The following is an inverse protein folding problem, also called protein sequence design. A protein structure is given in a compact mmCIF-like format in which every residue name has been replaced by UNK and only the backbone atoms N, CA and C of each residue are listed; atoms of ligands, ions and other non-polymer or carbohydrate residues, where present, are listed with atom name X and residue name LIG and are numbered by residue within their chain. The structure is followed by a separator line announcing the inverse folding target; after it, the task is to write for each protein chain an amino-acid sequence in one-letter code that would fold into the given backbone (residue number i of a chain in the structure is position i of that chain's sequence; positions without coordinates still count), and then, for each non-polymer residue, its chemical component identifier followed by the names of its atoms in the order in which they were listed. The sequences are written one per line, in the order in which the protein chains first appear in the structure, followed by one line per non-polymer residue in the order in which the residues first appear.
data_IF_563367004487
#
_entry.id   IF_563367004487
#
_cell.length_a   1.000
_cell.length_b   1.000
_cell.length_c   1.000
_cell.angle_alpha   90.00
_cell.angle_beta   90.00
_cell.angle_gamma   90.00
#
_symmetry.space_group_name_H-M   'P 1'
#
loop_
_entity.id
_entity.type
_entity.pdbx_description
1 polymer ?
#
# COMPACT_ATOMS: atom_id res chain seq x y z
N UNK A 1 -11.39 0.55 -17.30
CA UNK A 1 -11.74 1.23 -16.18
C UNK A 1 -11.24 2.31 -15.40
N UNK A 2 -11.68 3.48 -14.99
CA UNK A 2 -10.41 4.23 -14.90
C UNK A 2 -10.74 3.95 -13.23
N UNK A 3 -9.42 4.21 -12.44
CA UNK A 3 -9.46 3.86 -11.06
C UNK A 3 -10.71 4.45 -9.88
N UNK A 4 -10.79 5.58 -10.43
CA UNK A 4 -12.24 6.78 -9.60
C UNK A 4 -13.12 5.62 -9.67
N UNK A 5 -13.21 5.23 -10.86
CA UNK A 5 -14.95 4.52 -11.40
C UNK A 5 -14.72 2.57 -10.41
N UNK A 6 -13.67 1.81 -9.90
CA UNK A 6 -13.19 0.75 -9.86
C UNK A 6 -13.62 1.02 -7.86
N UNK A 7 -12.96 2.63 -7.42
CA UNK A 7 -13.05 2.68 -6.10
C UNK A 7 -14.29 2.95 -5.79
N UNK A 8 -15.36 3.93 -6.67
CA UNK A 8 -16.65 3.77 -6.44
C UNK A 8 -17.58 2.61 -6.47
N UNK A 9 -17.14 1.42 -7.68
CA UNK A 9 -17.67 0.12 -7.26
C UNK A 9 -17.94 -0.51 -6.04
N UNK A 10 -16.25 -0.63 -5.68
CA UNK A 10 -16.63 -1.29 -4.79
C UNK A 10 -16.74 -0.29 -3.39
N UNK A 11 -16.69 0.64 -3.56
CA UNK A 11 -17.14 1.75 -2.26
C UNK A 11 -15.66 1.83 -1.30
N UNK A 12 -15.13 2.11 -1.77
CA UNK A 12 -13.68 2.17 -1.00
C UNK A 12 -13.44 3.10 -0.20
N UNK A 13 -13.01 2.91 0.94
CA UNK A 13 -13.17 4.30 2.17
C UNK A 13 -11.99 5.14 1.69
N UNK A 14 -12.61 6.35 1.88
CA UNK A 14 -11.95 8.20 1.17
C UNK A 14 -10.07 8.06 2.05
N UNK A 15 -10.09 7.41 3.20
CA UNK A 15 -8.81 7.23 3.85
C UNK A 15 -8.19 5.69 3.43
N UNK A 16 -8.99 4.87 2.86
CA UNK A 16 -7.88 3.68 2.33
C UNK A 16 -7.64 4.01 0.67
N UNK A 17 -8.81 4.78 0.09
CA UNK A 17 -8.35 5.73 -1.55
C UNK A 17 -7.51 6.97 -1.07
N UNK A 18 -7.06 7.14 -0.25
CA UNK A 18 -5.86 8.48 -0.11
C UNK A 18 -4.61 7.59 0.27
N UNK A 19 -4.86 6.72 1.06
CA UNK A 19 -3.34 5.67 1.16
C UNK A 19 -3.22 4.99 0.02
N UNK A 20 -3.68 4.35 -1.10
CA UNK A 20 -3.62 4.09 -1.80
C UNK A 20 -3.17 4.66 -3.23
N UNK A 21 -3.46 6.02 -2.93
CA UNK A 21 -3.04 7.26 -4.03
C UNK A 21 -1.82 7.57 -3.73
N UNK A 22 -1.02 7.46 -2.55
CA UNK A 22 0.16 7.90 -1.75
C UNK A 22 1.47 6.98 -2.16
N UNK A 23 0.73 5.29 -1.61
CA UNK A 23 1.72 4.68 -2.16
C UNK A 23 1.99 4.56 -3.81
N UNK A 24 0.57 5.04 -4.48
CA UNK A 24 1.22 4.64 -5.81
C UNK A 24 1.74 5.85 -6.51
N UNK A 25 1.77 7.00 -5.95
CA UNK A 25 2.26 8.35 -6.19
C UNK A 25 3.89 7.88 -5.44
N UNK A 26 4.07 7.32 -4.43
CA UNK A 26 5.27 6.65 -4.16
C UNK A 26 6.41 5.57 -4.95
N UNK A 27 5.63 4.42 -5.39
CA UNK A 27 5.66 3.70 -6.54
C UNK A 27 5.86 4.07 -7.34
N UNK A 28 5.17 5.01 -8.21
CA UNK A 28 5.49 5.68 -9.52
C UNK A 28 6.41 6.36 -9.45
N UNK A 29 7.08 6.86 -8.93
CA UNK A 29 8.59 7.81 -8.45
C UNK A 29 9.79 7.21 -8.52
N UNK A 30 9.53 6.25 -7.50
CA UNK A 30 10.66 5.01 -7.39
C UNK A 30 10.54 4.39 -8.93
N UNK A 31 9.95 3.35 -9.39
CA UNK A 31 9.62 3.04 -10.17
C UNK A 31 10.66 3.46 -11.80
N UNK A 32 10.32 5.29 -11.81
CA UNK A 32 10.43 5.88 -12.82
C UNK A 32 12.20 5.82 -12.68
N UNK A 33 12.91 5.97 -11.74
CA UNK A 33 14.25 6.28 -11.47
C UNK A 33 14.83 4.91 -10.83
N UNK A 34 14.03 3.65 -11.70
CA UNK A 34 14.51 2.30 -11.27
C UNK A 34 15.87 1.87 -12.37
N UNK A 35 17.09 1.83 -11.54
CA UNK A 35 18.41 1.86 -12.29
C UNK A 35 18.60 0.43 -13.62
N UNK A 36 17.54 -0.54 -13.32
CA UNK A 36 17.41 -1.83 -14.38
C UNK A 36 16.19 -1.27 -15.25
N UNK A 37 15.60 -0.47 -15.28
CA UNK A 37 14.35 -0.24 -15.80
C UNK A 37 12.87 -1.27 -14.60
N UNK A 38 12.09 -0.74 -15.35
CA UNK A 38 10.81 -1.31 -14.73
C UNK A 38 9.73 -0.70 -15.32
N UNK A 39 8.80 -1.94 -15.36
CA UNK A 39 7.28 -1.08 -16.02
C UNK A 39 6.57 -0.45 -15.06
N UNK A 40 6.51 1.26 -15.20
CA UNK A 40 6.28 2.17 -14.14
C UNK A 40 4.60 1.65 -13.95
N UNK A 41 4.87 1.47 -15.16
CA UNK A 41 2.95 1.39 -15.46
C UNK A 41 2.21 0.28 -14.66
N UNK A 42 2.66 -0.64 -14.76
CA UNK A 42 2.90 -2.06 -13.98
C UNK A 42 2.40 -1.81 -12.06
N UNK A 43 3.49 -1.38 -12.17
CA UNK A 43 4.33 -0.93 -10.50
C UNK A 43 2.67 0.34 -10.05
N UNK A 44 2.69 1.24 -10.85
CA UNK A 44 1.88 1.99 -10.68
C UNK A 44 0.28 1.33 -10.07
N UNK A 45 -0.20 0.79 -11.44
CA UNK A 45 -1.71 0.14 -11.01
C UNK A 45 -1.49 -1.18 -10.31
N UNK A 46 -0.88 -1.78 -9.46
CA UNK A 46 -0.40 -2.52 -8.76
C UNK A 46 -0.57 -1.38 -7.27
N UNK A 47 0.01 -0.50 -6.97
CA UNK A 47 -0.34 -0.05 -6.26
C UNK A 47 -1.53 0.86 -5.70
N UNK A 48 -1.87 1.28 -6.99
CA UNK A 48 -3.33 1.74 -6.81
C UNK A 48 -4.47 0.14 -6.54
N UNK A 49 -4.15 -0.87 -6.42
CA UNK A 49 -5.02 -1.94 -6.41
C UNK A 49 -4.74 -2.90 -4.83
N UNK A 50 -3.63 -2.45 -4.47
CA UNK A 50 -3.06 -3.81 -3.14
C UNK A 50 -3.75 -3.89 -2.39
N UNK A 51 -4.93 -2.93 -1.76
CA UNK A 51 -5.30 -2.68 -0.71
C UNK A 51 -7.06 -2.55 -0.34
N UNK A 52 -7.54 -3.12 -1.65
CA UNK A 52 -8.68 -2.67 -2.05
C UNK A 52 -9.79 -3.38 -1.11
N UNK A 53 -9.25 -4.38 -0.34
CA UNK A 53 -10.13 -5.14 0.73
C UNK A 53 -9.69 -4.91 2.20
N UNK A 54 -8.78 -3.58 2.11
CA UNK A 54 -7.98 -3.26 3.52
C UNK A 54 -9.15 -2.70 4.92
N UNK A 55 -10.33 -2.72 4.17
CA UNK A 55 -11.62 -2.04 5.46
C UNK A 55 -11.91 -3.27 6.41
N UNK A 56 -11.53 -4.34 5.64
CA UNK A 56 -11.91 -5.57 6.66
C UNK A 56 -10.74 -5.07 7.95
N UNK A 57 -9.47 -4.44 8.18
CA UNK A 57 -9.13 -4.25 9.32
C UNK A 57 -9.15 -3.17 9.83
N UNK A 58 -10.23 -2.16 9.61
CA UNK A 58 -10.64 -0.83 10.16
C UNK A 58 -11.48 -2.02 11.43
N UNK A 59 -10.84 -0.78 12.45
CA UNK A 59 -12.11 -0.65 13.82
C UNK A 59 -12.54 0.26 13.51
N UNK A 60 -13.80 -0.32 13.19
CA UNK A 60 -15.04 0.90 13.19
C UNK A 60 -16.17 0.95 14.23
N UNK A 61 -15.68 0.64 15.54
CA UNK A 61 -16.84 0.70 17.12
C UNK A 61 -16.52 1.90 17.09
N UNK A 62 -17.91 2.21 17.78
CA UNK A 62 -18.07 3.84 18.37
C UNK A 62 -16.97 4.30 19.36
N UNK A 63 -16.48 3.59 19.77
CA UNK A 63 -15.94 4.22 21.31
C UNK A 63 -14.22 4.07 20.88
N UNK A 64 -13.75 4.05 19.78
CA UNK A 64 -12.46 4.29 19.29
C UNK A 64 -11.80 5.53 19.52
N UNK A 65 -10.66 5.98 20.23
CA UNK A 65 -9.93 6.73 19.56
C UNK A 65 -8.92 6.59 18.22
N UNK A 66 -10.11 7.92 17.26
CA UNK A 66 -9.54 7.89 15.82
C UNK A 66 -8.59 9.13 15.32
N UNK A 67 -8.17 9.62 16.41
CA UNK A 67 -6.92 11.22 16.20
C UNK A 67 -5.56 10.62 15.40
N UNK A 68 -5.38 8.98 15.23
CA UNK A 68 -4.61 9.01 14.55
C UNK A 68 -4.46 8.76 13.05
N UNK A 69 -6.09 8.48 12.73
CA UNK A 69 -6.72 7.80 11.58
C UNK A 69 -7.75 8.77 10.71
N UNK A 70 -7.88 10.05 11.64
CA UNK A 70 -8.65 11.22 11.05
C UNK A 70 -10.33 10.75 11.26
N UNK A 71 -11.32 11.43 11.75
CA UNK A 71 -12.57 11.70 11.59
C UNK A 71 -12.80 10.74 10.39
N UNK A 72 -14.02 9.96 10.76
CA UNK A 72 -14.70 8.83 9.71
C UNK A 72 -16.15 9.57 9.58
N UNK A 73 -16.25 10.25 8.71
CA UNK A 73 -17.86 10.84 8.37
C UNK A 73 -18.98 9.32 8.52
N UNK A 74 -19.89 9.28 8.25
CA UNK A 74 -21.09 7.92 8.23
C UNK A 74 -20.32 6.98 8.43
N UNK A 75 -19.69 6.82 9.96
CA UNK A 75 -19.36 5.47 10.43
C UNK A 75 -20.19 4.38 10.67
N UNK A 76 -22.04 4.60 10.25
CA UNK A 76 -22.51 3.24 10.46
C UNK A 76 -22.65 2.34 8.96
N UNK A 77 -22.74 3.82 8.14
CA UNK A 77 -22.36 3.56 6.46
C UNK A 77 -20.96 2.31 6.10
N UNK A 78 -20.15 3.06 6.93
CA UNK A 78 -18.91 2.08 6.82
C UNK A 78 -18.96 0.76 7.47
N UNK A 79 -19.66 0.49 8.45
CA UNK A 79 -19.87 -0.43 9.33
C UNK A 79 -20.22 -1.62 8.74
N UNK A 80 -21.86 -1.04 7.77
CA UNK A 80 -22.23 -1.84 6.65
C UNK A 80 -21.35 -1.98 5.35
N UNK A 81 -20.57 -1.48 5.30
CA UNK A 81 -19.61 -2.20 3.89
C UNK A 81 -18.68 -3.02 4.15
N UNK A 82 -18.04 -2.94 5.35
CA UNK A 82 -17.08 -3.82 6.07
C UNK A 82 -17.81 -5.23 6.54
N UNK A 83 -19.11 -5.22 6.91
CA UNK A 83 -19.67 -6.13 6.86
C UNK A 83 -20.05 -7.06 5.87
N UNK A 84 -20.28 -6.58 4.30
CA UNK A 84 -20.69 -7.15 3.58
C UNK A 84 -19.35 -7.21 2.65
N UNK A 85 -18.21 -6.86 3.01
CA UNK A 85 -16.96 -7.45 2.19
C UNK A 85 -16.69 -8.57 3.40
N UNK A 86 -16.71 -8.63 4.73
CA UNK A 86 -16.74 -9.51 5.59
C UNK A 86 -17.54 -10.79 5.14
N UNK A 87 -18.73 -10.70 4.77
CA UNK A 87 -19.68 -11.86 3.98
C UNK A 87 -19.21 -12.34 2.61
N UNK A 88 -18.58 -11.82 1.72
CA UNK A 88 -18.44 -11.88 0.71
C UNK A 88 -16.94 -12.95 0.10
N UNK A 89 -15.93 -12.09 1.01
CA UNK A 89 -14.21 -12.00 0.98
C UNK A 89 -13.69 -12.85 2.14
N UNK A 90 -14.33 -12.57 3.45
CA UNK A 90 -13.66 -12.88 4.87
C UNK A 90 -13.09 -12.06 5.27
N UNK A 91 -12.49 -12.29 6.13
CA UNK A 91 -11.86 -10.94 6.97
C UNK A 91 -10.39 -11.11 6.91
N UNK A 92 -9.64 -12.01 6.73
CA UNK A 92 -8.51 -11.38 5.65
C UNK A 92 -8.42 -10.22 4.87
N UNK A 93 -7.10 -9.24 4.65
CA UNK A 93 -7.41 -7.74 4.33
C UNK A 93 -6.91 -8.46 2.57
N UNK A 94 -5.82 -9.29 2.79
CA UNK A 94 -5.59 -10.35 1.60
C UNK A 94 -6.18 -10.94 0.73
N UNK A 95 -6.88 -11.96 1.38
CA UNK A 95 -7.95 -12.62 0.87
C UNK A 95 -8.73 -11.47 0.04
N UNK A 96 -9.27 -10.87 0.75
CA UNK A 96 -10.23 -9.76 0.55
C UNK A 96 -9.70 -8.62 -0.90
N UNK A 97 -8.70 -8.70 -0.44
CA UNK A 97 -8.36 -7.95 -2.07
C UNK A 97 -7.99 -8.83 -3.24
N UNK A 98 -7.36 -10.08 -2.86
CA UNK A 98 -7.53 -11.13 -3.76
C UNK A 98 -8.75 -11.12 -4.51
N UNK A 99 -9.61 -11.64 -3.71
CA UNK A 99 -10.99 -11.42 -4.37
C UNK A 99 -11.71 -10.39 -5.16
N UNK A 100 -11.49 -9.51 -4.58
CA UNK A 100 -11.98 -8.26 -5.44
C UNK A 100 -11.53 -8.32 -6.73
N UNK A 101 -9.85 -8.43 -6.71
CA UNK A 101 -9.10 -8.15 -8.11
C UNK A 101 -9.61 -9.36 -8.89
N UNK A 102 -10.14 -10.49 -8.48
CA UNK A 102 -10.67 -11.52 -9.03
C UNK A 102 -12.05 -11.18 -9.67
N UNK A 103 -12.74 -10.80 -9.30
CA UNK A 103 -14.11 -10.20 -9.57
C UNK A 103 -13.70 -8.81 -9.99
N UNK A 104 -13.05 -8.13 -10.59
CA UNK A 104 -12.59 -6.89 -11.50
C UNK A 104 -12.24 -7.44 -12.53
N UNK A 105 -11.28 -8.84 -12.51
CA UNK A 105 -10.93 -9.58 -13.88
C UNK A 105 -9.40 -8.90 -13.74
N UNK A 106 -8.71 -8.29 -12.92
CA UNK A 106 -7.84 -7.42 -12.60
C UNK A 106 -6.48 -8.89 -11.83
N UNK A 107 -6.51 -10.52 -12.27
CA UNK A 107 -5.69 -11.70 -12.17
C UNK A 107 -4.43 -11.38 -12.10
N UNK A 108 -3.81 -10.92 -13.06
CA UNK A 108 -2.56 -10.60 -12.99
C UNK A 108 -1.73 -10.17 -12.23
N UNK A 109 -2.52 -9.25 -11.41
CA UNK A 109 -2.02 -8.31 -9.80
C UNK A 109 -1.50 -9.34 -8.70
N UNK A 110 -2.90 -10.58 -8.92
CA UNK A 110 -2.65 -11.34 -7.39
C UNK A 110 -1.12 -11.85 -7.40
N UNK A 111 -0.14 -12.37 -8.21
CA UNK A 111 0.74 -13.00 -7.61
C UNK A 111 1.52 -11.92 -7.47
N UNK A 112 1.61 -10.92 -7.57
CA UNK A 112 2.49 -9.65 -6.56
C UNK A 112 2.08 -9.28 -5.44
N UNK A 113 0.70 -9.20 -5.14
CA UNK A 113 0.00 -9.12 -3.81
C UNK A 113 0.41 -10.37 -2.90
N UNK A 114 0.62 -11.07 -3.50
CA UNK A 114 1.07 -12.52 -2.61
C UNK A 114 2.47 -12.48 -2.50
N UNK A 115 3.47 -12.20 -3.40
CA UNK A 115 4.48 -11.97 -3.41
C UNK A 115 5.43 -10.84 -2.21
N UNK A 116 4.69 -9.65 -2.49
CA UNK A 116 5.04 -8.85 -1.38
C UNK A 116 4.57 -9.17 0.24
N UNK A 117 3.37 -9.84 0.38
CA UNK A 117 3.12 -10.27 1.76
C UNK A 117 4.22 -11.13 2.26
N UNK A 118 4.67 -12.23 1.51
CA UNK A 118 5.82 -13.24 1.70
C UNK A 118 7.22 -12.21 1.92
N UNK A 119 7.54 -11.45 0.73
CA UNK A 119 8.63 -10.56 1.19
C UNK A 119 8.46 -9.90 2.37
N UNK A 120 7.76 -9.60 3.01
CA UNK A 120 7.26 -8.57 4.28
C UNK A 120 7.34 -9.65 5.30
N UNK A 121 6.84 -10.32 5.34
CA UNK A 121 6.92 -11.97 6.51
C UNK A 121 7.74 -12.50 6.43
N UNK A 122 8.35 -12.87 5.78
CA UNK A 122 10.03 -13.22 5.59
C UNK A 122 11.29 -12.23 6.11
N UNK A 123 11.21 -11.44 6.10
CA UNK A 123 12.55 -10.46 6.59
C UNK A 123 13.28 -10.24 5.08
N UNK A 124 12.81 -10.64 3.96
CA UNK A 124 13.81 -10.95 2.82
C UNK A 124 14.83 -10.37 2.64
N UNK A 125 15.92 -11.47 2.30
CA UNK A 125 17.18 -10.44 2.48
C UNK A 125 17.36 -10.80 0.89
N UNK A 126 18.59 -9.99 0.40
CA UNK A 126 19.10 -10.04 -0.97
C UNK A 126 18.80 -11.09 -1.69
N UNK A 127 19.06 -12.11 -1.35
CA UNK A 127 18.69 -13.62 -2.64
C UNK A 127 17.70 -13.76 -2.81
N UNK A 128 16.34 -13.51 -2.05
CA UNK A 128 14.91 -13.33 -2.45
C UNK A 128 14.44 -12.29 -3.11
N UNK A 129 15.39 -10.54 -2.95
CA UNK A 129 15.05 -10.00 -3.69
C UNK A 129 14.99 -9.20 -5.14
N UNK A 130 16.56 -10.58 -5.44
CA UNK A 130 17.19 -10.69 -6.65
C UNK A 130 15.71 -11.56 -7.16
N UNK A 131 15.40 -12.39 -7.10
CA UNK A 131 14.60 -13.43 -7.39
C UNK A 131 13.35 -12.82 -7.77
N UNK A 132 12.72 -11.89 -6.66
CA UNK A 132 11.47 -10.94 -6.43
C UNK A 132 11.30 -10.84 -8.21
N UNK A 133 9.59 -10.41 -8.12
CA UNK A 133 9.46 -9.19 -8.90
C UNK A 133 9.82 -7.29 -8.27
N UNK A 134 9.87 -6.92 -9.23
CA UNK A 134 10.37 -5.37 -9.09
C UNK A 134 9.41 -4.46 -8.70
N UNK A 135 7.95 -5.52 -9.06
CA UNK A 135 6.41 -5.06 -8.87
C UNK A 135 6.32 -5.23 -6.97
N UNK A 136 6.60 -6.37 -6.47
CA UNK A 136 6.32 -6.46 -5.50
C UNK A 136 7.22 -5.97 -4.40
N UNK A 137 8.39 -5.76 -4.82
CA UNK A 137 9.16 -4.63 -3.84
C UNK A 137 9.60 -3.21 -4.11
N UNK A 138 8.89 -2.81 -5.12
CA UNK A 138 8.44 -1.66 -5.26
C UNK A 138 7.51 -1.31 -4.11
N UNK A 139 6.35 -2.11 -4.31
CA UNK A 139 5.00 -1.91 -3.40
C UNK A 139 5.38 -2.08 -1.96
N UNK A 140 5.87 -2.95 -1.81
CA UNK A 140 6.21 -3.16 -0.60
C UNK A 140 7.45 -1.56 -0.14
N UNK A 141 7.96 -1.45 -0.50
CA UNK A 141 8.74 0.02 -0.37
C UNK A 141 7.62 1.03 0.20
N UNK A 142 7.02 1.17 -1.11
CA UNK A 142 5.89 2.55 -1.24
C UNK A 142 5.15 2.18 0.37
N UNK A 143 4.11 0.88 0.51
CA UNK A 143 3.61 1.10 1.58
C UNK A 143 4.49 1.52 3.14
N UNK A 144 5.47 0.82 3.14
CA UNK A 144 6.16 1.21 4.23
C UNK A 144 6.50 2.71 3.95
N UNK A 145 6.18 4.14 3.35
CA UNK A 145 6.53 5.42 3.08
C UNK A 145 5.15 5.98 3.62
N UNK A 146 4.13 5.16 3.74
CA UNK A 146 2.52 6.06 3.81
C UNK A 146 2.66 5.67 5.32
N UNK A 147 1.78 6.36 5.79
CA UNK A 147 0.88 6.62 7.50
C UNK A 147 -0.03 6.93 7.00
N UNK A 148 -0.99 6.91 7.90
CA UNK A 148 -2.28 7.69 7.91
C UNK A 148 -2.24 9.05 7.58
N UNK A 149 -1.27 10.06 8.44
CA UNK A 149 -0.90 11.53 8.02
C UNK A 149 -0.03 11.99 6.95
N UNK A 150 0.10 10.74 5.75
CA UNK A 150 1.01 11.00 4.88
C UNK A 150 1.81 10.23 4.51
N UNK A 151 2.82 11.31 2.89
CA UNK A 151 4.00 10.10 2.78
C UNK A 151 5.08 10.26 3.63
N UNK A 152 6.10 9.64 4.34
CA UNK A 152 7.20 10.67 5.40
C UNK A 152 8.28 9.49 5.30
N UNK A 153 8.93 9.91 5.89
CA UNK A 153 10.70 9.41 5.54
C UNK A 153 10.23 7.27 6.18
N UNK A 154 10.91 6.68 5.41
CA UNK A 154 11.10 4.96 5.55
C UNK A 154 11.15 5.33 7.43
N UNK A 155 12.22 5.85 7.60
CA UNK A 155 12.57 5.50 9.65
C UNK A 155 11.37 5.86 10.54
N UNK A 156 10.60 6.98 9.76
CA UNK A 156 9.37 7.66 10.32
C UNK A 156 8.06 6.78 10.35
N UNK A 157 8.11 6.25 9.44
CA UNK A 157 6.95 5.00 9.17
C UNK A 157 7.24 3.70 9.90
N UNK A 158 8.38 3.05 10.28
CA UNK A 158 8.84 2.08 10.78
C UNK A 158 8.64 2.67 12.60
N UNK A 159 8.64 4.03 12.72
CA UNK A 159 8.61 4.22 13.99
C UNK A 159 7.05 4.53 14.14
N UNK A 160 6.26 4.57 13.43
CA UNK A 160 4.43 4.83 13.65
C UNK A 160 4.34 3.42 13.70
N UNK A 161 4.88 2.25 12.90
CA UNK A 161 4.73 1.05 13.10
C UNK A 161 4.59 0.54 14.55
N UNK A 162 5.77 0.77 14.99
CA UNK A 162 6.41 0.55 16.24
C UNK A 162 4.90 0.99 17.37
N UNK A 163 4.77 2.10 17.48
CA UNK A 163 4.43 2.93 18.42
C UNK A 163 2.49 2.55 18.13
N UNK A 164 2.40 1.71 16.90
CA UNK A 164 0.50 1.43 16.75
C UNK A 164 0.54 -0.42 17.05
N UNK A 165 1.43 -1.03 17.08
CA UNK A 165 1.91 -2.40 16.92
C UNK A 165 2.60 -2.78 18.08
N UNK A 166 3.28 -2.12 19.01
CA UNK A 166 4.23 -2.86 19.89
C UNK A 166 5.45 -3.09 18.96
N UNK A 167 6.30 -3.48 20.37
CA UNK A 167 7.95 -3.69 20.16
C UNK A 167 8.01 -4.73 19.33
N UNK A 168 8.27 -4.50 18.11
CA UNK A 168 8.46 -5.58 17.40
C UNK A 168 10.48 -5.94 17.71
N UNK A 169 10.67 -7.26 17.18
CA UNK A 169 11.81 -7.65 17.45
C UNK A 169 12.81 -7.00 16.54
N UNK A 170 14.55 -6.91 17.56
CA UNK A 170 15.78 -6.21 16.83
C UNK A 170 15.62 -6.52 15.15
N UNK A 171 15.68 -8.12 14.62
CA UNK A 171 15.59 -8.50 13.70
C UNK A 171 15.00 -8.14 12.83
N UNK A 172 13.68 -7.36 12.96
CA UNK A 172 12.61 -6.68 11.78
C UNK A 172 13.15 -5.32 12.22
N UNK A 173 13.63 -4.61 12.77
CA UNK A 173 14.30 -3.06 12.53
C UNK A 173 15.57 -3.48 11.83
N UNK A 174 16.28 -4.27 12.25
CA UNK A 174 17.49 -4.67 11.31
C UNK A 174 17.43 -4.62 9.70
N UNK A 175 16.59 -5.49 9.45
CA UNK A 175 15.93 -5.86 8.21
C UNK A 175 15.13 -4.58 7.94
N UNK A 176 14.58 -3.49 8.34
CA UNK A 176 13.86 -2.77 7.83
C UNK A 176 14.52 -1.32 7.16
N UNK A 177 15.75 -0.67 7.93
CA UNK A 177 16.48 -0.24 7.66
C UNK A 177 17.70 -0.68 6.72
N UNK A 178 18.02 -2.04 7.09
CA UNK A 178 18.52 -2.73 5.58
C UNK A 178 17.75 -2.53 4.34
N UNK A 179 16.79 -2.75 4.19
CA UNK A 179 16.00 -2.71 3.14
C UNK A 179 15.65 -1.52 2.61
N UNK A 180 16.03 -0.17 3.33
CA UNK A 180 15.48 0.76 2.84
C UNK A 180 17.00 1.56 2.34
N UNK A 181 18.18 0.37 2.38
CA UNK A 181 19.54 0.57 2.34
C UNK A 181 19.97 0.03 0.78
N UNK A 182 19.31 -1.22 1.02
CA UNK A 182 19.07 -1.94 -0.33
C UNK A 182 18.35 -1.07 -1.22
N UNK A 183 17.07 -0.82 -1.16
CA UNK A 183 16.61 -0.10 -2.04
C UNK A 183 17.16 1.23 -2.57
N UNK A 184 17.83 2.31 -1.93
CA UNK A 184 18.43 3.33 -2.18
C UNK A 184 19.60 3.16 -3.52
N UNK A 185 20.32 1.94 -3.22
CA UNK A 185 21.22 1.28 -4.61
C UNK A 185 20.60 1.16 -5.73
N UNK A 186 19.38 0.84 -5.12
CA UNK A 186 18.31 0.07 -6.91
C UNK A 186 18.03 1.33 -7.50
N UNK A 187 17.99 2.41 -6.60
CA UNK A 187 17.00 3.90 -7.56
C UNK A 187 18.26 5.14 -8.09
N UNK A 188 18.10 5.68 -9.21
CA UNK A 188 18.91 6.92 -9.31
C UNK A 188 18.55 8.19 -8.87
N UNK A 189 17.21 8.07 -7.65
CA UNK A 189 17.48 9.38 -6.87
C UNK A 189 17.74 9.34 -5.56
N UNK A 190 17.42 10.00 -4.38
CA UNK A 190 17.23 9.98 -3.44
C UNK A 190 15.73 9.83 -3.23
N UNK A 191 15.78 8.73 -2.55
CA UNK A 191 14.30 8.41 -1.66
C UNK A 191 13.73 9.32 -0.75
N UNK A 192 14.17 10.21 -0.10
CA UNK A 192 14.16 11.03 0.98
C UNK A 192 13.72 12.20 0.74
N UNK A 193 13.65 12.65 -0.93
CA UNK A 193 12.92 13.36 -2.31
C UNK A 193 12.03 13.10 -2.50
N UNK A 194 11.05 12.27 -2.40
CA UNK A 194 9.68 11.60 -2.24
C UNK A 194 8.94 12.16 -0.93
N UNK A 195 7.99 13.18 -1.02
CA UNK A 195 7.67 14.17 -0.42
C UNK A 195 5.91 14.13 -0.42
N UNK A 196 5.45 13.75 0.38
CA UNK A 196 3.64 13.89 0.71
C UNK A 196 3.09 15.13 -0.65
N UNK A 197 3.59 16.39 -0.77
CA UNK A 197 3.30 17.30 -1.85
C UNK A 197 4.01 17.12 -3.45
N UNK A 198 4.97 16.43 -3.38
CA UNK A 198 5.55 15.70 -4.37
C UNK A 198 4.07 15.00 -5.08
N UNK A 199 4.03 13.93 -4.37
CA UNK A 199 3.11 12.66 -4.51
C UNK A 199 1.91 13.12 -4.60
N UNK A 200 1.07 14.50 -3.67
CA UNK A 200 -0.41 15.22 -4.06
C UNK A 200 -0.38 15.30 -5.72
N UNK A 201 0.59 16.16 -6.08
CA UNK A 201 0.78 16.67 -7.56
C UNK A 201 0.24 15.38 -8.97
N UNK A 202 -0.05 14.07 -8.35
CA UNK A 202 -0.32 13.04 -9.05
C UNK A 202 -1.40 12.44 -8.66
N UNK A 203 -2.31 13.06 -7.78
CA UNK A 203 -3.79 12.73 -7.52
C UNK A 203 -5.16 12.25 -8.55
N UNK A 204 -5.25 13.73 -8.94
CA UNK A 204 -5.69 13.80 -10.27
C UNK A 204 -5.61 12.60 -11.36
N UNK A 205 -4.05 12.62 -11.76
CA UNK A 205 -3.88 11.56 -12.74
C UNK A 205 -3.93 10.39 -12.50
N UNK A 206 -3.69 9.92 -10.92
CA UNK A 206 -3.95 8.53 -10.70
C UNK A 206 -5.24 8.00 -10.61
N UNK A 207 -6.19 9.07 -10.43
CA UNK A 207 -7.24 8.58 -9.86
C UNK A 207 -8.14 8.42 -12.08
N UNK A 208 -7.52 9.02 -12.87
CA UNK A 208 -7.46 8.66 -13.92
C UNK A 208 -6.70 7.44 -14.92
N UNK A 209 -6.42 7.06 -14.16
CA UNK A 209 -5.73 5.74 -14.34
C UNK A 209 -6.54 4.78 -14.69
N UNK A 210 -6.01 4.20 -16.14
CA UNK A 210 -6.70 2.58 -17.03
C UNK A 210 -6.27 2.20 -16.31
N UNK A 211 -7.39 1.09 -15.87
CA UNK A 211 -7.07 -0.02 -15.50
C UNK A 211 -7.81 -1.52 -15.92
#
# INVERSE_FOLDING_TARGET
MLVRDLYQKYQIMPQLATHMLRVAGVGKMVAKHWKNGCDARSVTKLCLLHDLGNIVKFDLQDNIDRSKFGQIENLKYWQGIQRAVWEKYGKNAHEATIGMLVEARLTEFVPFIKEEERLYFAEAREEMLDKASTEAIILLYGDCRVTPSGVVSYRERVNDLQDRYGARNTTWYDWTFWFEEWMQKQVSIDLNSITEDGVKTLFDELLTYTI
#
